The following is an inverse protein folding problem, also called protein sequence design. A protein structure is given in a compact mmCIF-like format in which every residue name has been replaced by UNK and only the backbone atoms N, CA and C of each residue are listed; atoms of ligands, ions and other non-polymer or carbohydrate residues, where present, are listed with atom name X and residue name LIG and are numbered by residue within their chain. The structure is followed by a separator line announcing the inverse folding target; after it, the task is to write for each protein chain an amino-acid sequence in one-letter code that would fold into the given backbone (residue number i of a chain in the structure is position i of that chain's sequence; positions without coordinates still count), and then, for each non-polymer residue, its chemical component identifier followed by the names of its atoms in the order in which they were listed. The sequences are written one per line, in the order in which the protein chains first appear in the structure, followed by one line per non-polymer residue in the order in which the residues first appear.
data_IF_890747927997
#
_entry.id   IF_890747927997
#
_cell.length_a   1.000
_cell.length_b   1.000
_cell.length_c   1.000
_cell.angle_alpha   90.00
_cell.angle_beta   90.00
_cell.angle_gamma   90.00
#
_symmetry.space_group_name_H-M   'P 1'
#
loop_
_entity.id
_entity.type
_entity.pdbx_description
1 polymer ?
#
# COMPACT_ATOMS: atom_id res chain seq x y z
N UNK A 1 -35.73 0.04 26.99
CA UNK A 1 -35.97 0.93 26.12
C UNK A 1 -36.67 0.76 25.31
N UNK A 2 -37.14 1.48 24.56
CA UNK A 2 -38.46 1.65 23.40
C UNK A 2 -38.11 2.40 21.86
N UNK A 3 -37.79 1.36 21.18
CA UNK A 3 -37.36 2.27 19.45
C UNK A 3 -38.67 3.10 19.82
N UNK A 4 -38.65 4.44 19.18
CA UNK A 4 -39.84 5.30 18.57
C UNK A 4 -39.69 5.42 17.45
N UNK A 5 -38.70 5.76 16.35
CA UNK A 5 -38.68 5.61 15.06
C UNK A 5 -37.57 5.09 13.94
N UNK A 6 -37.62 4.26 13.28
CA UNK A 6 -36.36 4.10 12.12
C UNK A 6 -36.77 4.84 10.63
N UNK A 7 -36.10 5.98 10.68
CA UNK A 7 -36.15 6.61 9.74
C UNK A 7 -34.84 6.26 8.45
N UNK A 8 -35.33 5.94 7.93
CA UNK A 8 -34.21 5.87 6.25
C UNK A 8 -33.81 7.58 5.81
N UNK A 9 -32.55 7.51 5.45
CA UNK A 9 -31.89 9.03 4.98
C UNK A 9 -30.68 8.68 3.82
N UNK A 10 -30.51 8.95 3.07
CA UNK A 10 -29.67 9.26 2.28
C UNK A 10 -28.43 8.87 2.20
N UNK A 11 -27.56 7.78 1.22
CA UNK A 11 -26.20 7.82 1.48
C UNK A 11 -26.11 6.76 2.76
N UNK A 12 -27.12 5.61 2.59
CA UNK A 12 -27.58 4.53 3.12
C UNK A 12 -27.56 4.67 4.85
N UNK A 13 -28.05 5.88 5.47
CA UNK A 13 -27.65 5.99 6.63
C UNK A 13 -28.83 6.01 7.20
N UNK A 14 -29.39 5.56 8.36
CA UNK A 14 -30.50 5.34 8.99
C UNK A 14 -30.95 6.37 10.35
N UNK A 15 -31.46 6.68 10.77
CA UNK A 15 -31.26 7.29 12.15
C UNK A 15 -32.85 6.63 13.00
N UNK A 16 -31.96 6.23 14.00
CA UNK A 16 -32.67 5.33 15.05
C UNK A 16 -32.98 6.17 16.22
N UNK A 17 -34.51 6.39 16.47
CA UNK A 17 -34.21 7.64 17.58
C UNK A 17 -34.93 5.93 18.98
N UNK A 18 -34.18 6.19 19.70
CA UNK A 18 -34.30 5.42 21.18
C UNK A 18 -34.96 6.04 22.24
N UNK A 19 -35.82 5.47 23.40
CA UNK A 19 -36.29 6.13 24.30
C UNK A 19 -35.74 5.10 25.59
N UNK A 20 -34.91 5.79 26.33
CA UNK A 20 -34.59 5.09 27.51
C UNK A 20 -35.54 5.53 28.57
N UNK A 21 -36.06 4.49 29.46
CA UNK A 21 -37.43 4.59 30.60
C UNK A 21 -36.59 5.23 31.61
N UNK A 22 -37.73 5.58 32.50
CA UNK A 22 -37.50 6.05 33.87
C UNK A 22 -36.72 5.15 34.27
N UNK A 23 -36.90 4.13 34.65
CA UNK A 23 -36.51 2.77 35.40
C UNK A 23 -34.72 2.48 34.89
N UNK A 24 -34.86 1.99 34.04
CA UNK A 24 -33.66 1.78 33.07
C UNK A 24 -32.49 3.05 33.58
N UNK A 25 -32.97 4.49 33.32
CA UNK A 25 -31.84 5.35 33.70
C UNK A 25 -32.14 5.96 34.83
N UNK A 26 -33.06 5.25 36.23
CA UNK A 26 -32.51 5.42 37.32
C UNK A 26 -31.46 4.23 37.73
N UNK A 27 -31.78 3.25 36.66
CA UNK A 27 -30.29 2.40 37.18
C UNK A 27 -28.72 2.57 36.75
N UNK A 28 -28.82 3.37 35.44
CA UNK A 28 -27.49 4.01 35.31
C UNK A 28 -27.30 4.97 35.91
N UNK A 29 -28.31 5.66 36.81
CA UNK A 29 -27.89 7.03 37.61
C UNK A 29 -27.29 6.16 39.34
N UNK A 30 -28.03 5.07 39.44
CA UNK A 30 -27.25 4.69 40.66
C UNK A 30 -25.49 3.62 40.27
N UNK A 31 -25.88 3.65 39.11
CA UNK A 31 -24.16 2.82 38.79
C UNK A 31 -23.41 4.24 38.66
N UNK A 32 -23.49 5.21 38.33
CA UNK A 32 -23.11 6.79 38.37
C UNK A 32 -22.48 6.91 39.33
N UNK A 33 -23.80 6.80 40.71
CA UNK A 33 -23.10 7.23 42.04
C UNK A 33 -22.25 6.40 42.27
N UNK A 34 -22.46 5.02 41.72
CA UNK A 34 -21.48 3.80 42.52
C UNK A 34 -20.22 4.19 42.26
N UNK A 35 -20.11 4.81 40.82
CA UNK A 35 -18.77 5.02 40.20
C UNK A 35 -18.11 6.36 41.04
N UNK A 36 -18.78 7.60 41.03
CA UNK A 36 -18.55 8.59 41.37
C UNK A 36 -18.41 8.98 42.79
N UNK A 37 -19.06 8.22 43.75
CA UNK A 37 -19.10 9.10 44.98
C UNK A 37 -17.75 8.84 45.79
N UNK A 38 -16.70 8.23 45.33
CA UNK A 38 -15.61 8.14 45.86
C UNK A 38 -14.58 9.43 45.31
N UNK A 39 -14.64 10.14 44.25
CA UNK A 39 -14.71 11.68 43.55
C UNK A 39 -14.82 12.97 44.09
N UNK A 40 -16.88 13.00 44.41
CA UNK A 40 -17.20 13.72 45.58
C UNK A 40 -17.04 13.74 46.71
N UNK A 41 -16.77 14.68 47.01
CA UNK A 41 -16.66 15.27 48.80
C UNK A 41 -17.70 16.15 48.91
N UNK A 42 -18.66 15.48 50.26
CA UNK A 42 -19.29 16.09 50.76
C UNK A 42 -18.93 16.95 52.00
N UNK A 43 -19.30 17.30 52.67
CA UNK A 43 -19.26 18.05 54.11
C UNK A 43 -20.11 17.30 54.58
N UNK A 44 -19.17 16.76 56.06
CA UNK A 44 -19.22 16.13 56.86
C UNK A 44 -19.54 14.38 57.05
N UNK A 45 -18.95 14.03 55.63
CA UNK A 45 -19.26 12.60 55.28
C UNK A 45 -17.79 12.14 54.71
N UNK A 46 -17.29 11.01 55.29
CA UNK A 46 -15.54 10.69 54.73
C UNK A 46 -16.09 10.44 53.03
N UNK A 47 -15.13 10.75 52.19
CA UNK A 47 -15.06 10.34 50.53
C UNK A 47 -15.54 8.66 50.40
N UNK A 48 -16.16 8.51 49.94
CA UNK A 48 -17.43 7.47 49.54
C UNK A 48 -18.33 6.76 50.45
N UNK A 49 -18.62 7.43 51.36
CA UNK A 49 -19.49 7.42 52.52
C UNK A 49 -20.77 8.00 52.18
N UNK A 50 -21.06 9.26 51.93
CA UNK A 50 -22.00 10.19 51.37
C UNK A 50 -23.01 9.42 50.84
N UNK A 51 -24.59 9.17 51.38
CA UNK A 51 -25.59 8.87 51.00
C UNK A 51 -26.07 9.65 48.82
N UNK A 52 -26.42 8.98 48.17
CA UNK A 52 -26.76 9.26 46.60
C UNK A 52 -27.55 10.88 47.11
N UNK A 53 -28.64 10.60 47.85
CA UNK A 53 -29.72 11.68 47.95
C UNK A 53 -28.83 13.07 48.73
N UNK A 54 -27.80 13.05 49.30
CA UNK A 54 -27.30 13.98 50.02
C UNK A 54 -26.23 14.90 48.82
N UNK A 55 -25.83 13.77 48.14
CA UNK A 55 -24.87 14.39 47.09
C UNK A 55 -25.58 15.20 46.21
N UNK A 56 -27.39 14.54 45.45
CA UNK A 56 -28.08 15.27 45.18
C UNK A 56 -28.46 16.53 45.52
N UNK A 57 -28.50 16.78 46.98
CA UNK A 57 -29.38 17.79 47.58
C UNK A 57 -28.11 19.18 47.57
N UNK A 58 -26.91 18.51 47.63
CA UNK A 58 -26.19 19.63 48.06
C UNK A 58 -25.60 20.12 46.34
N UNK A 59 -25.48 19.25 45.14
CA UNK A 59 -24.60 19.47 43.97
C UNK A 59 -26.00 19.61 42.84
N UNK A 60 -27.03 19.05 43.06
CA UNK A 60 -28.11 19.07 42.10
C UNK A 60 -29.03 17.86 41.73
N UNK A 61 -29.89 17.30 41.28
CA UNK A 61 -30.35 16.10 41.09
C UNK A 61 -29.60 15.63 39.83
N UNK A 62 -29.09 16.25 39.04
CA UNK A 62 -28.44 16.22 38.18
C UNK A 62 -27.37 15.78 38.09
N UNK A 63 -26.57 15.86 38.87
CA UNK A 63 -25.01 15.75 39.47
C UNK A 63 -24.57 14.55 38.79
N UNK A 64 -25.42 13.37 38.38
CA UNK A 64 -24.75 12.01 38.01
C UNK A 64 -25.52 11.76 36.32
N UNK A 65 -26.42 13.00 36.35
CA UNK A 65 -27.04 12.37 34.98
C UNK A 65 -26.01 12.28 33.80
N UNK A 66 -25.15 12.96 33.40
CA UNK A 66 -23.75 12.86 32.14
C UNK A 66 -23.35 11.40 32.21
N UNK A 67 -22.73 11.46 33.32
CA UNK A 67 -21.65 10.09 34.35
C UNK A 67 -23.30 8.62 33.59
N UNK A 68 -24.47 8.99 33.94
CA UNK A 68 -25.55 7.54 33.73
C UNK A 68 -25.81 7.89 32.25
N UNK A 69 -26.32 8.80 31.57
CA UNK A 69 -26.28 8.63 29.94
C UNK A 69 -25.05 7.81 29.46
N UNK A 70 -23.69 8.41 29.34
CA UNK A 70 -22.59 7.39 29.37
C UNK A 70 -22.68 5.55 29.24
N UNK A 71 -23.05 5.64 30.69
CA UNK A 71 -23.31 4.00 31.23
C UNK A 71 -24.27 3.81 30.38
N UNK A 72 -25.72 4.31 30.14
CA UNK A 72 -26.91 3.69 29.64
C UNK A 72 -26.67 3.60 28.36
N UNK A 73 -26.38 4.34 27.26
CA UNK A 73 -26.64 5.13 26.25
C UNK A 73 -25.82 3.34 25.15
N UNK A 74 -24.29 2.76 25.44
CA UNK A 74 -24.25 1.53 24.23
C UNK A 74 -24.97 0.27 25.03
N UNK A 75 -25.57 0.28 26.14
CA UNK A 75 -26.35 -0.88 26.20
C UNK A 75 -27.45 -0.66 25.51
N UNK A 76 -28.47 0.77 25.34
CA UNK A 76 -29.48 0.85 25.05
C UNK A 76 -29.77 0.85 23.40
N UNK A 77 -27.85 1.29 23.00
CA UNK A 77 -28.06 1.40 21.27
C UNK A 77 -27.98 -0.20 20.64
N UNK A 78 -27.20 -0.95 21.75
CA UNK A 78 -27.21 -2.30 21.29
C UNK A 78 -28.52 -2.96 21.12
N UNK A 79 -29.31 -3.18 21.79
CA UNK A 79 -30.42 -3.77 22.27
C UNK A 79 -31.33 -2.87 21.14
N UNK A 80 -31.29 -1.71 20.64
CA UNK A 80 -32.18 -0.92 19.87
C UNK A 80 -31.74 -1.47 18.28
N UNK A 81 -30.38 -1.39 18.18
CA UNK A 81 -29.80 -2.17 16.86
C UNK A 81 -30.26 -3.42 16.54
N UNK A 82 -29.88 -3.97 17.80
CA UNK A 82 -30.54 -5.74 18.00
C UNK A 82 -32.23 -5.77 17.55
N UNK A 83 -32.96 -5.44 18.04
CA UNK A 83 -34.27 -5.45 17.74
C UNK A 83 -34.71 -4.73 16.52
N UNK A 84 -33.90 -4.13 16.06
CA UNK A 84 -34.36 -3.61 14.94
C UNK A 84 -34.02 -4.18 13.46
N UNK A 85 -33.22 -5.52 13.44
CA UNK A 85 -32.67 -6.66 12.53
C UNK A 85 -31.70 -5.12 11.54
N UNK A 86 -30.64 -3.86 11.53
CA UNK A 86 -30.40 -3.12 10.65
C UNK A 86 -29.43 -4.25 10.81
N UNK A 87 -28.12 -4.07 9.81
CA UNK A 87 -26.99 -4.34 9.34
C UNK A 87 -25.95 -3.13 9.24
N UNK A 88 -25.56 -2.75 10.47
CA UNK A 88 -24.70 -1.29 11.13
C UNK A 88 -23.56 -1.89 10.32
N UNK A 89 -22.78 -0.49 9.77
CA UNK A 89 -21.65 -0.43 9.52
C UNK A 89 -20.73 0.96 10.28
N UNK A 90 -19.65 1.04 10.96
CA UNK A 90 -18.69 1.88 11.75
C UNK A 90 -19.69 2.26 13.20
N UNK A 91 -19.59 3.34 13.73
CA UNK A 91 -19.54 3.79 14.83
C UNK A 91 -20.99 4.85 14.66
N UNK A 92 -21.88 4.89 15.64
CA UNK A 92 -23.43 5.86 15.80
C UNK A 92 -22.71 7.25 15.46
N UNK A 93 -23.56 8.45 15.03
CA UNK A 93 -23.19 9.54 15.57
C UNK A 93 -25.13 9.62 16.18
N UNK A 94 -24.52 9.81 17.47
CA UNK A 94 -25.52 9.97 18.37
C UNK A 94 -25.93 11.43 18.94
N UNK A 95 -27.08 12.03 19.06
CA UNK A 95 -27.53 13.60 19.50
C UNK A 95 -28.85 12.97 20.74
N UNK A 96 -28.63 13.65 21.89
CA UNK A 96 -29.80 13.31 22.70
C UNK A 96 -30.89 14.81 21.95
N UNK A 97 -32.01 13.94 22.02
CA UNK A 97 -33.39 14.93 21.35
C UNK A 97 -33.89 15.62 22.65
N UNK A 98 -34.16 15.30 23.57
CA UNK A 98 -34.27 16.04 24.47
C UNK A 98 -33.65 16.98 25.88
N UNK A 99 -33.45 17.91 25.56
CA UNK A 99 -33.13 19.12 26.38
C UNK A 99 -33.48 18.85 27.78
N UNK A 100 -34.08 17.82 28.60
CA UNK A 100 -34.41 17.24 29.58
C UNK A 100 -33.90 15.98 30.00
N UNK A 101 -32.88 15.82 30.57
CA UNK A 101 -32.58 14.63 30.76
C UNK A 101 -33.20 14.47 32.17
N UNK A 102 -33.98 13.96 32.51
CA UNK A 102 -34.67 13.97 33.80
C UNK A 102 -34.75 12.60 34.67
N UNK A 103 -35.77 12.43 35.53
CA UNK A 103 -36.06 10.80 36.56
C UNK A 103 -37.25 9.89 35.41
N UNK A 104 -37.84 11.29 34.15
CA UNK A 104 -38.46 10.30 33.45
C UNK A 104 -37.50 9.85 32.24
N UNK A 105 -36.23 9.55 32.51
CA UNK A 105 -35.45 9.29 31.30
C UNK A 105 -35.15 10.24 30.53
N UNK A 106 -34.33 9.40 29.12
CA UNK A 106 -34.00 10.50 28.12
C UNK A 106 -34.81 9.90 26.40
N UNK A 107 -34.60 10.37 25.51
CA UNK A 107 -34.24 9.89 24.53
C UNK A 107 -33.37 10.55 23.72
N UNK A 108 -32.43 9.92 22.78
CA UNK A 108 -31.78 9.65 21.96
C UNK A 108 -32.00 9.26 20.14
N UNK A 109 -31.33 10.09 19.59
CA UNK A 109 -31.22 9.61 17.79
C UNK A 109 -29.93 9.59 17.92
N UNK A 110 -30.08 7.94 17.21
CA UNK A 110 -28.66 7.31 16.48
C UNK A 110 -28.39 7.66 15.38
N UNK A 111 -27.60 8.23 14.64
CA UNK A 111 -27.44 7.90 13.26
C UNK A 111 -26.61 7.03 12.68
N UNK A 112 -26.89 6.14 12.11
CA UNK A 112 -25.77 4.89 11.71
C UNK A 112 -25.86 4.29 10.27
N UNK A 113 -24.81 4.41 9.84
CA UNK A 113 -24.42 3.56 8.61
C UNK A 113 -24.87 2.53 8.45
N UNK A 114 -25.75 1.68 7.28
CA UNK A 114 -26.12 0.38 6.81
C UNK A 114 -25.64 -0.07 6.00
N UNK A 115 -25.61 -1.73 5.97
CA UNK A 115 -24.89 -1.98 4.17
C UNK A 115 -25.93 -1.66 3.33
N UNK A 116 -25.60 -1.53 2.50
CA UNK A 116 -26.44 -0.53 1.19
C UNK A 116 -27.00 -1.58 0.88
N UNK A 117 -28.26 -1.40 0.13
CA UNK A 117 -29.02 -2.46 -0.67
C UNK A 117 -28.25 -2.28 -2.46
N UNK A 118 -27.72 -3.57 -2.95
CA UNK A 118 -26.86 -3.26 -3.88
C UNK A 118 -28.18 -3.94 -5.32
N UNK A 119 -28.41 -3.08 -6.22
CA UNK A 119 -28.63 -3.28 -7.78
C UNK A 119 -27.42 -4.01 -8.65
N UNK A 120 -27.67 -5.24 -8.85
CA UNK A 120 -26.63 -5.60 -9.37
C UNK A 120 -26.90 -5.71 -11.18
N UNK A 121 -25.89 -5.24 -11.91
CA UNK A 121 -25.77 -5.19 -12.97
C UNK A 121 -25.44 -6.63 -13.86
N UNK A 122 -24.99 -6.67 -15.14
CA UNK A 122 -24.77 -7.52 -15.59
C UNK A 122 -23.69 -8.33 -14.57
N UNK A 123 -23.69 -9.43 -14.25
CA UNK A 123 -22.09 -9.81 -13.49
C UNK A 123 -21.74 -11.59 -14.19
N UNK A 124 -22.78 -11.79 -15.16
CA UNK A 124 -22.24 -13.11 -16.31
C UNK A 124 -22.02 -12.69 -17.43
N UNK A 125 -21.50 -13.06 -17.52
CA UNK A 125 -20.74 -13.43 -19.64
C UNK A 125 -19.51 -11.78 -19.34
N UNK A 126 -19.77 -11.15 -18.76
CA UNK A 126 -18.30 -10.08 -18.51
C UNK A 126 -17.27 -10.53 -19.42
N UNK A 127 -17.01 -9.52 -20.05
CA UNK A 127 -15.43 -9.68 -21.02
C UNK A 127 -14.15 -9.01 -20.35
N UNK A 128 -13.18 -9.81 -20.20
CA UNK A 128 -11.61 -9.06 -19.83
C UNK A 128 -10.86 -9.72 -20.90
N UNK A 129 -9.74 -8.75 -20.79
CA UNK A 129 -8.55 -9.16 -21.34
C UNK A 129 -7.58 -10.23 -20.82
N UNK A 130 -7.43 -11.27 -20.99
CA UNK A 130 -6.85 -12.72 -20.52
C UNK A 130 -5.57 -12.26 -21.40
N UNK A 131 -4.43 -11.84 -20.29
CA UNK A 131 -3.10 -11.70 -20.59
C UNK A 131 -2.34 -13.29 -21.08
N UNK A 132 -1.58 -13.78 -22.14
CA UNK A 132 -1.25 -14.95 -22.36
C UNK A 132 -0.07 -15.05 -21.54
N UNK A 133 0.51 -16.01 -20.98
CA UNK A 133 1.67 -15.99 -20.28
C UNK A 133 2.53 -16.38 -21.43
N UNK A 134 3.76 -15.94 -21.94
CA UNK A 134 4.77 -16.72 -22.24
C UNK A 134 6.20 -16.38 -21.35
N UNK A 135 6.74 -17.60 -21.29
CA UNK A 135 8.34 -17.27 -20.59
C UNK A 135 9.30 -17.63 -21.61
N UNK A 136 10.14 -17.18 -21.90
CA UNK A 136 11.32 -17.07 -22.43
C UNK A 136 12.79 -17.59 -22.10
N UNK A 137 13.41 -18.24 -22.92
CA UNK A 137 14.95 -18.23 -22.41
C UNK A 137 15.31 -17.58 -21.68
N UNK A 138 14.83 -16.19 -22.43
CA UNK A 138 15.74 -14.89 -21.60
C UNK A 138 15.77 -14.68 -20.17
N UNK A 139 14.11 -15.15 -19.52
CA UNK A 139 13.72 -14.98 -18.46
C UNK A 139 14.30 -16.09 -17.54
N UNK A 140 14.38 -17.18 -18.12
CA UNK A 140 14.96 -18.17 -17.10
C UNK A 140 16.37 -17.62 -17.08
N UNK A 141 17.22 -17.02 -18.19
CA UNK A 141 18.50 -16.70 -18.07
C UNK A 141 18.80 -15.40 -17.00
N UNK A 142 18.08 -14.71 -16.83
CA UNK A 142 17.95 -13.57 -16.31
C UNK A 142 17.68 -13.85 -14.61
N UNK A 143 16.74 -14.34 -14.54
CA UNK A 143 16.49 -15.29 -12.85
C UNK A 143 17.78 -16.38 -12.74
N UNK A 144 18.17 -17.03 -13.18
CA UNK A 144 19.26 -17.48 -12.98
C UNK A 144 20.89 -16.45 -12.49
N UNK A 145 20.73 -15.59 -13.68
CA UNK A 145 22.06 -14.21 -13.25
C UNK A 145 21.66 -13.54 -11.87
N UNK A 146 20.35 -13.50 -11.64
CA UNK A 146 19.88 -12.72 -10.61
C UNK A 146 20.37 -13.88 -9.31
N UNK A 147 20.19 -15.05 -9.24
CA UNK A 147 20.66 -16.11 -7.97
C UNK A 147 22.46 -15.91 -8.38
N UNK A 148 22.90 -16.30 -9.23
CA UNK A 148 24.20 -16.37 -9.75
C UNK A 148 24.91 -14.74 -8.80
N UNK A 149 24.58 -13.81 -9.24
CA UNK A 149 24.91 -12.34 -8.31
C UNK A 149 24.69 -12.88 -6.50
N UNK A 150 23.54 -13.07 -6.37
CA UNK A 150 23.66 -13.61 -5.19
C UNK A 150 25.07 -14.12 -4.32
N UNK A 151 25.25 -15.15 -4.83
CA UNK A 151 26.59 -16.15 -4.87
C UNK A 151 27.60 -15.25 -5.00
N UNK A 152 27.83 -13.99 -5.57
CA UNK A 152 28.47 -13.53 -6.01
C UNK A 152 29.85 -13.51 -4.76
N UNK A 153 31.04 -13.85 -5.18
CA UNK A 153 32.25 -13.78 -4.13
C UNK A 153 32.98 -12.35 -4.24
N UNK A 154 33.37 -11.52 -3.57
CA UNK A 154 34.48 -10.30 -3.57
C UNK A 154 35.47 -10.86 -3.56
N UNK A 155 36.19 -10.56 -4.60
CA UNK A 155 38.07 -11.43 -4.75
C UNK A 155 38.73 -10.14 -4.65
N UNK A 156 39.74 -9.86 -3.91
CA UNK A 156 41.07 -8.80 -3.79
C UNK A 156 41.95 -8.90 -4.89
N UNK A 157 41.53 -7.74 -5.85
CA UNK A 157 42.67 -7.77 -7.21
C UNK A 157 43.55 -6.60 -6.96
N UNK A 158 44.74 -6.92 -7.65
CA UNK A 158 45.71 -6.34 -8.32
C UNK A 158 45.83 -5.69 -8.70
N UNK A 159 44.65 -4.91 -9.39
CA UNK A 159 43.97 -4.04 -10.89
C UNK A 159 43.95 -2.42 -10.65
N UNK A 160 43.95 -2.17 -11.94
CA UNK A 160 42.65 -0.77 -11.90
C UNK A 160 41.15 -1.09 -11.59
N UNK A 161 40.41 -0.37 -10.68
CA UNK A 161 39.12 -0.09 -10.85
C UNK A 161 38.60 -0.10 -12.13
N UNK A 162 37.68 -1.31 -12.06
CA UNK A 162 36.47 -1.41 -13.07
C UNK A 162 34.77 -0.99 -12.93
N UNK A 163 33.96 -0.40 -14.02
CA UNK A 163 32.84 -0.38 -13.52
C UNK A 163 32.61 -2.03 -13.09
N UNK A 164 31.33 -2.32 -11.82
CA UNK A 164 31.20 -3.42 -11.43
C UNK A 164 32.12 -4.20 -10.58
N UNK A 165 33.21 -3.22 -9.84
CA UNK A 165 34.30 -3.91 -9.27
C UNK A 165 33.33 -2.99 -7.61
N UNK A 166 34.06 -3.59 -6.65
CA UNK A 166 33.34 -2.69 -5.46
C UNK A 166 35.09 -2.54 -4.44
N UNK A 167 35.31 -1.25 -4.63
CA UNK A 167 36.45 -0.45 -4.14
C UNK A 167 35.95 0.00 -2.68
N UNK A 168 36.71 -0.55 -1.95
CA UNK A 168 37.41 -0.23 -0.62
C UNK A 168 37.87 0.87 -0.23
N UNK A 169 37.27 2.33 0.25
CA UNK A 169 37.69 3.68 -0.39
C UNK A 169 37.61 4.50 1.29
N UNK A 170 38.65 5.09 1.02
CA UNK A 170 38.57 6.35 2.22
C UNK A 170 38.17 7.22 1.75
N UNK A 171 37.17 8.38 2.76
CA UNK A 171 37.09 9.37 1.74
C UNK A 171 36.66 10.98 2.56
N UNK A 172 36.93 11.61 2.20
CA UNK A 172 36.73 13.27 3.16
C UNK A 172 36.45 14.24 2.56
N UNK A 173 35.04 14.51 2.42
CA UNK A 173 34.39 15.85 1.51
C UNK A 173 35.01 17.42 1.94
N UNK A 174 35.04 18.33 0.86
CA UNK A 174 35.56 19.65 1.29
C UNK A 174 34.53 20.73 0.83
N UNK A 175 33.77 21.09 1.43
CA UNK A 175 32.88 22.40 0.92
C UNK A 175 33.78 24.06 0.70
N UNK A 176 34.42 24.06 0.06
CA UNK A 176 35.54 25.81 0.37
C UNK A 176 36.51 25.25 1.11
N UNK A 177 37.20 24.03 1.51
CA UNK A 177 38.59 23.65 2.02
C UNK A 177 38.07 23.39 3.78
N UNK A 178 36.69 23.22 3.88
CA UNK A 178 35.87 22.93 5.47
C UNK A 178 35.35 21.86 4.94
N UNK A 179 36.16 20.77 5.97
CA UNK A 179 35.41 19.57 5.89
C UNK A 179 33.87 19.64 6.20
N UNK A 180 32.74 18.63 5.62
CA UNK A 180 31.16 18.65 6.07
C UNK A 180 30.95 17.55 7.12
N UNK A 181 30.23 18.12 7.54
CA UNK A 181 29.63 16.47 8.67
C UNK A 181 28.82 15.81 7.68
N UNK A 182 28.89 14.43 7.46
CA UNK A 182 28.69 13.78 7.10
C UNK A 182 29.46 13.43 5.31
N UNK A 183 30.25 13.98 5.18
CA UNK A 183 31.64 13.91 4.66
C UNK A 183 32.53 12.64 4.35
N UNK A 184 32.92 12.13 5.53
CA UNK A 184 33.63 11.23 5.83
C UNK A 184 33.29 9.97 6.09
N UNK A 185 34.20 8.95 5.44
CA UNK A 185 34.14 7.44 5.29
C UNK A 185 35.63 7.06 5.45
N UNK A 186 35.14 5.52 6.34
CA UNK A 186 36.92 5.09 6.25
C UNK A 186 36.62 3.69 5.66
N UNK A 187 37.09 2.95 4.91
CA UNK A 187 36.80 1.60 4.78
C UNK A 187 35.85 1.25 3.93
N UNK A 188 35.19 1.75 3.58
CA UNK A 188 33.74 2.02 2.70
C UNK A 188 33.52 1.29 1.46
N UNK A 189 33.18 0.07 1.52
CA UNK A 189 32.92 -0.35 0.14
C UNK A 189 31.64 0.37 -0.65
N UNK A 190 32.25 0.08 -1.71
CA UNK A 190 31.46 1.27 -2.83
C UNK A 190 31.48 0.56 -3.80
N UNK A 191 30.34 -0.10 -4.58
CA UNK A 191 29.99 -0.96 -5.81
C UNK A 191 29.78 0.42 -6.88
N UNK A 192 30.95 0.17 -8.11
CA UNK A 192 31.47 0.93 -9.21
C UNK A 192 30.34 1.03 -9.96
N UNK A 193 29.64 1.84 -9.91
CA UNK A 193 28.33 1.79 -11.21
C UNK A 193 26.65 1.47 -10.49
N UNK A 194 26.70 1.40 -9.16
CA UNK A 194 25.87 1.19 -8.43
C UNK A 194 24.91 2.49 -8.38
N UNK A 195 25.74 3.84 -8.24
CA UNK A 195 24.61 4.92 -8.37
C UNK A 195 24.48 5.57 -6.96
N UNK A 196 25.00 4.70 -6.04
CA UNK A 196 24.94 4.71 -4.51
C UNK A 196 25.33 6.07 -3.93
N UNK A 197 26.40 6.72 -4.86
CA UNK A 197 26.75 7.60 -4.33
C UNK A 197 26.58 9.00 -5.16
N UNK A 198 26.94 10.09 -5.19
CA UNK A 198 26.30 11.17 -6.22
C UNK A 198 27.09 10.75 -7.15
N UNK A 199 26.18 11.55 -8.47
CA UNK A 199 26.75 11.39 -9.43
C UNK A 199 28.08 12.27 -10.42
N UNK A 200 28.47 11.29 -10.88
CA UNK A 200 30.09 11.38 -11.33
C UNK A 200 31.00 11.18 -9.90
N UNK A 201 30.80 10.87 -9.09
CA UNK A 201 31.55 10.32 -8.16
C UNK A 201 32.45 8.69 -8.13
N UNK A 202 31.28 7.91 -8.86
CA UNK A 202 32.34 6.79 -9.20
C UNK A 202 32.59 6.64 -10.54
N UNK A 203 32.22 7.54 -11.38
CA UNK A 203 33.19 7.32 -12.54
C UNK A 203 34.36 8.24 -12.65
N UNK A 204 34.39 8.60 -11.66
CA UNK A 204 36.22 9.42 -11.44
C UNK A 204 36.95 8.18 -10.43
N UNK A 205 36.51 7.46 -10.30
CA UNK A 205 37.47 6.50 -9.41
C UNK A 205 37.35 5.17 -10.08
N UNK A 206 36.95 5.47 -11.42
CA UNK A 206 37.67 4.22 -12.09
C UNK A 206 38.93 4.46 -13.22
N UNK A 207 39.53 3.09 -13.39
CA UNK A 207 40.73 3.45 -13.48
C UNK A 207 41.55 3.90 -12.32
N UNK A 208 41.55 3.98 -11.07
CA UNK A 208 42.29 4.13 -9.65
C UNK A 208 43.24 2.69 -9.47
N UNK A 209 44.29 2.78 -8.75
CA UNK A 209 44.54 1.77 -8.22
C UNK A 209 44.31 0.86 -6.65
N UNK A 210 44.63 0.36 -6.30
CA UNK A 210 44.78 0.58 -4.69
C UNK A 210 46.02 1.02 -4.22
N UNK A 211 45.64 2.09 -2.96
CA UNK A 211 46.91 2.78 -2.53
C UNK A 211 46.71 3.96 -3.16
N UNK A 212 46.18 4.65 -4.27
CA UNK A 212 46.10 5.72 -4.72
C UNK A 212 45.31 6.62 -4.20
N UNK A 213 45.64 7.99 -4.33
CA UNK A 213 45.03 9.16 -4.09
C UNK A 213 44.65 10.01 -5.26
N UNK A 214 43.57 10.53 -4.99
CA UNK A 214 42.83 12.06 -6.28
C UNK A 214 41.70 12.35 -5.12
N UNK A 215 41.58 13.55 -5.57
CA UNK A 215 40.83 14.77 -5.44
C UNK A 215 40.01 14.53 -6.54
N UNK A 216 38.36 14.40 -6.57
CA UNK A 216 37.47 13.97 -6.96
C UNK A 216 36.44 15.54 -6.95
N UNK A 217 36.37 16.27 -7.67
CA UNK A 217 35.03 17.41 -7.99
C UNK A 217 33.77 16.72 -8.11
N UNK A 218 33.19 17.14 -7.47
CA UNK A 218 31.45 17.02 -7.32
C UNK A 218 30.77 18.20 -7.04
N UNK A 219 29.34 17.99 -8.29
CA UNK A 219 27.93 19.18 -8.10
C UNK A 219 26.82 18.64 -7.53
N UNK A 220 26.60 18.89 -6.20
CA UNK A 220 25.29 18.26 -5.64
C UNK A 220 24.34 18.21 -6.70
N UNK A 221 23.30 17.36 -6.97
CA UNK A 221 22.28 17.53 -7.25
C UNK A 221 21.35 18.81 -6.30
N UNK A 222 20.69 19.59 -7.22
CA UNK A 222 19.66 20.20 -6.45
C UNK A 222 18.44 19.85 -5.49
N UNK A 223 18.16 18.47 -5.70
CA UNK A 223 17.19 17.78 -4.85
C UNK A 223 18.00 17.25 -3.73
N UNK A 224 19.14 18.05 -3.18
CA UNK A 224 19.59 16.77 -2.33
C UNK A 224 19.74 18.14 -0.83
N UNK A 225 20.46 17.94 0.50
CA UNK A 225 19.94 18.55 1.68
C UNK A 225 20.37 20.12 1.58
N UNK A 226 19.71 20.50 1.93
CA UNK A 226 19.71 22.08 1.73
C UNK A 226 20.97 22.95 1.51
N UNK A 227 21.67 21.80 2.50
CA UNK A 227 23.02 22.88 3.17
C UNK A 227 24.04 22.71 1.65
N UNK A 228 23.79 21.72 0.95
CA UNK A 228 24.76 20.56 -0.02
C UNK A 228 24.31 21.36 -1.35
N UNK A 229 22.82 21.36 -1.48
CA UNK A 229 22.44 21.05 -2.79
C UNK A 229 22.63 22.32 -3.68
N UNK A 230 23.18 21.75 -5.21
CA UNK A 230 23.74 22.49 -5.87
C UNK A 230 25.29 22.76 -5.89
N UNK A 231 25.70 22.90 -4.90
CA UNK A 231 27.32 23.07 -3.99
C UNK A 231 28.31 22.34 -4.44
N UNK A 232 29.40 22.71 -5.40
CA UNK A 232 30.49 21.82 -5.73
C UNK A 232 31.42 21.91 -4.39
N UNK A 233 31.60 20.60 -4.32
CA UNK A 233 32.70 20.03 -3.44
C UNK A 233 34.03 19.46 -3.74
N UNK A 234 35.11 18.84 -2.83
CA UNK A 234 35.67 18.30 -3.12
C UNK A 234 35.54 17.26 -2.22
N UNK A 235 35.90 16.10 -2.87
CA UNK A 235 36.39 14.46 -1.78
C UNK A 235 37.42 14.18 -2.18
N UNK A 236 38.76 13.95 -1.04
CA UNK A 236 39.87 13.42 -1.18
C UNK A 236 39.15 12.04 -0.65
N UNK A 237 39.75 11.04 -2.26
CA UNK A 237 39.57 9.91 -1.81
C UNK A 237 40.82 9.05 -2.21
N UNK A 238 41.06 7.80 -1.41
CA UNK A 238 42.07 6.75 -1.09
C UNK A 238 41.55 5.46 -1.36
N UNK A 239 41.55 4.79 -2.60
CA UNK A 239 41.30 3.47 -3.07
C UNK A 239 42.21 2.33 -1.89
N UNK A 240 41.65 1.86 -0.86
CA UNK A 240 42.18 0.41 0.06
C UNK A 240 42.71 -0.26 -0.39
N UNK A 241 41.31 -0.88 -1.42
CA UNK A 241 41.45 -2.39 -1.85
C UNK A 241 40.41 -1.94 -2.84
N UNK A 242 40.72 -3.48 -4.27
CA UNK A 242 39.48 -3.11 -5.10
C UNK A 242 39.40 -4.51 -5.17
N UNK A 243 38.15 -5.06 -4.85
CA UNK A 243 37.68 -6.41 -4.96
C UNK A 243 37.06 -6.51 -5.84
N UNK A 244 36.57 -7.49 -7.19
CA UNK A 244 35.95 -8.28 -8.29
C UNK A 244 34.88 -9.03 -7.70
N UNK A 245 33.71 -8.63 -8.22
CA UNK A 245 32.81 -9.72 -7.70
C UNK A 245 32.64 -10.60 -8.86
N UNK A 246 32.92 -11.93 -8.60
CA UNK A 246 33.40 -13.09 -9.62
C UNK A 246 31.89 -13.97 -8.90
N UNK A 247 30.80 -13.79 -10.05
CA UNK A 247 29.51 -14.21 -10.37
C UNK A 247 30.15 -15.71 -10.44
N UNK A 248 29.56 -16.89 -10.18
CA UNK A 248 29.94 -18.30 -10.35
C UNK A 248 29.43 -18.39 -11.63
N UNK A 249 29.89 -19.68 -12.19
CA UNK A 249 29.71 -20.02 -13.78
C UNK A 249 28.68 -20.73 -13.69
N UNK A 250 27.67 -20.37 -14.45
CA UNK A 250 26.08 -21.12 -14.76
C UNK A 250 26.24 -22.84 -15.11
N UNK A 251 26.59 -23.60 -14.15
CA UNK A 251 27.11 -24.96 -14.43
C UNK A 251 26.49 -25.97 -13.48
N UNK A 252 26.73 -27.56 -13.58
CA UNK A 252 25.80 -27.95 -12.75
C UNK A 252 26.62 -28.11 -11.12
N UNK A 253 27.73 -27.22 -11.26
CA UNK A 253 28.38 -27.04 -9.71
C UNK A 253 27.92 -26.39 -8.79
N UNK A 254 27.11 -25.16 -9.67
CA UNK A 254 26.54 -24.22 -9.27
C UNK A 254 24.74 -24.41 -9.04
N UNK A 255 23.95 -24.95 -10.02
CA UNK A 255 22.90 -25.91 -9.71
C UNK A 255 22.83 -26.53 -8.23
N UNK A 256 23.98 -27.48 -8.09
CA UNK A 256 24.20 -27.96 -6.68
C UNK A 256 24.22 -26.86 -5.16
N UNK A 257 24.94 -25.47 -5.60
CA UNK A 257 25.49 -24.86 -4.98
C UNK A 257 24.08 -24.08 -4.16
N UNK A 258 23.32 -23.61 -5.17
CA UNK A 258 21.76 -23.13 -4.68
C UNK A 258 20.91 -23.72 -4.93
N UNK A 259 20.65 -24.86 -4.94
CA UNK A 259 19.54 -25.86 -4.92
C UNK A 259 19.49 -27.41 -4.91
N UNK A 260 18.67 -28.01 -4.82
CA UNK A 260 18.69 -29.47 -4.43
C UNK A 260 18.80 -30.24 -6.04
N UNK A 261 18.91 -29.17 -7.00
CA UNK A 261 19.09 -29.98 -8.31
C UNK A 261 20.58 -30.79 -8.75
N UNK A 262 20.70 -32.09 -9.22
CA UNK A 262 21.89 -32.27 -9.47
C UNK A 262 22.79 -31.12 -10.94
N UNK A 263 21.55 -30.42 -11.13
CA UNK A 263 22.07 -30.06 -13.33
C UNK A 263 21.66 -28.90 -13.34
N UNK A 264 22.75 -28.36 -14.07
CA UNK A 264 21.66 -26.59 -14.37
C UNK A 264 20.42 -27.14 -15.36
N UNK A 265 20.35 -28.19 -16.05
CA UNK A 265 19.24 -28.36 -16.70
C UNK A 265 18.09 -28.62 -15.86
N UNK A 266 18.01 -29.22 -14.70
CA UNK A 266 17.24 -29.76 -13.49
C UNK A 266 16.64 -28.10 -13.21
N UNK A 267 18.00 -27.18 -12.77
CA UNK A 267 17.39 -25.54 -12.17
C UNK A 267 16.82 -24.87 -12.90
N UNK A 268 17.19 -25.26 -14.48
CA UNK A 268 16.20 -24.05 -15.85
C UNK A 268 14.58 -24.92 -15.76
N UNK A 269 15.13 -26.04 -15.64
CA UNK A 269 13.27 -26.28 -15.51
C UNK A 269 12.42 -25.80 -14.45
N UNK A 270 12.71 -25.92 -13.64
CA UNK A 270 12.29 -25.52 -12.37
C UNK A 270 12.15 -24.63 -12.33
N UNK A 271 13.47 -23.45 -12.50
CA UNK A 271 13.31 -22.05 -12.60
C UNK A 271 11.81 -21.56 -13.83
N UNK A 272 11.77 -22.28 -14.72
CA UNK A 272 10.98 -22.03 -15.91
C UNK A 272 9.62 -22.04 -15.29
N UNK A 273 9.57 -23.39 -14.76
CA UNK A 273 7.88 -23.84 -13.84
C UNK A 273 7.56 -22.92 -12.73
N UNK A 274 8.09 -22.13 -11.82
CA UNK A 274 7.86 -21.15 -10.98
C UNK A 274 8.05 -20.28 -11.79
N UNK A 275 8.78 -19.56 -12.70
CA UNK A 275 8.58 -18.00 -12.87
C UNK A 275 6.55 -18.44 -14.17
N UNK A 276 6.50 -19.93 -14.47
CA UNK A 276 5.76 -19.75 -15.51
C UNK A 276 4.17 -19.67 -14.93
N UNK A 277 4.38 -20.19 -13.37
CA UNK A 277 3.34 -20.47 -12.01
C UNK A 277 2.79 -19.20 -11.62
N UNK A 278 4.55 -18.17 -11.33
CA UNK A 278 4.09 -16.63 -10.70
C UNK A 278 3.81 -15.97 -11.58
N UNK A 279 3.71 -16.03 -13.05
CA UNK A 279 3.14 -15.32 -14.20
C UNK A 279 1.24 -15.82 -14.78
N UNK A 280 1.54 -17.53 -14.67
CA UNK A 280 0.25 -17.88 -14.78
C UNK A 280 -1.23 -17.12 -13.40
N UNK A 281 -0.82 -17.16 -12.08
CA UNK A 281 -1.35 -16.75 -11.17
C UNK A 281 -1.33 -15.08 -10.96
N UNK A 282 -0.08 -14.56 -11.67
CA UNK A 282 -0.47 -12.91 -11.68
C UNK A 282 -1.45 -12.61 -12.59
N UNK A 283 -1.56 -13.49 -13.82
CA UNK A 283 -2.79 -13.13 -15.00
C UNK A 283 -3.79 -13.68 -14.84
N UNK A 284 -3.78 -14.51 -13.98
CA UNK A 284 -5.36 -15.17 -13.32
C UNK A 284 -5.83 -14.14 -12.37
N UNK A 285 -5.40 -13.66 -11.63
CA UNK A 285 -5.22 -12.40 -10.71
C UNK A 285 -6.03 -10.85 -11.15
N UNK A 286 -4.78 -10.81 -12.21
CA UNK A 286 -5.27 -9.61 -13.25
C UNK A 286 -6.49 -9.63 -14.13
N UNK A 287 -6.69 -10.94 -14.40
CA UNK A 287 -8.20 -10.54 -15.78
C UNK A 287 -9.67 -11.11 -14.26
N UNK A 288 -9.41 -11.50 -13.18
CA UNK A 288 -10.42 -11.59 -12.18
C UNK A 288 -10.80 -10.55 -11.75
N UNK A 289 -9.70 -9.81 -10.93
CA UNK A 289 -9.83 -8.07 -11.05
C UNK A 289 -10.49 -7.43 -12.02
N UNK A 290 -9.69 -7.03 -13.22
CA UNK A 290 -10.54 -6.66 -14.19
C UNK A 290 -12.17 -7.16 -14.58
N UNK A 291 -12.56 -8.15 -14.29
CA UNK A 291 -13.83 -8.60 -14.60
C UNK A 291 -14.74 -8.20 -13.46
N UNK A 292 -14.34 -8.11 -11.79
CA UNK A 292 -14.51 -7.88 -11.26
C UNK A 292 -14.87 -6.27 -10.98
N UNK A 293 -13.93 -5.16 -11.59
CA UNK A 293 -13.96 -3.71 -11.98
C UNK A 293 -14.91 -3.50 -12.34
N UNK A 294 -15.12 -4.17 -13.53
CA UNK A 294 -16.73 -3.96 -14.65
C UNK A 294 -17.61 -4.68 -14.02
N UNK A 295 -17.70 -5.44 -13.36
CA UNK A 295 -18.77 -5.81 -12.58
C UNK A 295 -19.49 -4.77 -11.85
N UNK A 296 -18.48 -4.29 -10.24
CA UNK A 296 -18.55 -3.24 -9.78
C UNK A 296 -18.94 -1.72 -10.03
N UNK A 297 -18.04 -1.30 -11.63
CA UNK A 297 -18.59 -0.68 -12.29
C UNK A 297 -20.52 0.05 -12.74
N UNK A 298 -21.02 -1.44 -13.19
CA UNK A 298 -22.19 -1.56 -13.28
C UNK A 298 -23.35 -1.65 -12.16
N UNK A 299 -22.76 -1.83 -11.07
CA UNK A 299 -23.59 -1.98 -9.84
C UNK A 299 -24.24 -0.34 -9.70
N UNK A 300 -25.29 -0.70 -8.88
CA UNK A 300 -25.82 0.67 -8.10
C UNK A 300 -26.38 0.49 -6.37
N UNK A 301 -25.62 0.87 -5.96
CA UNK A 301 -25.57 0.95 -4.40
C UNK A 301 -25.26 2.80 -4.37
N UNK A 302 -25.98 2.90 -2.95
CA UNK A 302 -25.95 4.46 -2.13
C UNK A 302 -24.76 3.70 -1.07
N UNK A 303 -23.29 3.88 -1.16
CA UNK A 303 -22.47 3.61 -0.55
C UNK A 303 -21.86 5.31 0.42
N UNK A 304 -22.48 4.35 1.92
CA UNK A 304 -22.26 5.40 3.12
C UNK A 304 -20.49 5.59 3.33
N UNK A 305 -20.24 7.23 3.53
CA UNK A 305 -19.29 7.54 3.45
C UNK A 305 -18.18 7.18 4.08
N UNK A 306 -18.65 6.25 5.81
CA UNK A 306 -18.23 5.67 6.40
C UNK A 306 -17.41 4.41 6.22
N UNK A 307 -17.84 3.31 5.18
CA UNK A 307 -17.56 2.30 4.31
C UNK A 307 -16.48 2.86 3.80
N UNK A 308 -16.26 4.09 2.73
CA UNK A 308 -14.99 4.48 1.91
C UNK A 308 -13.68 4.93 3.34
N UNK A 309 -13.94 5.39 4.09
CA UNK A 309 -13.11 5.94 4.96
C UNK A 309 -12.80 5.02 6.10
N UNK A 310 -13.24 3.81 6.41
CA UNK A 310 -12.67 2.18 6.72
C UNK A 310 -11.87 2.08 5.63
N UNK A 311 -12.26 1.40 4.67
CA UNK A 311 -11.41 0.86 3.53
C UNK A 311 -9.99 1.76 3.51
N UNK A 312 -10.19 3.28 3.45
CA UNK A 312 -8.60 4.37 3.29
C UNK A 312 -7.84 3.86 4.33
N UNK A 313 -8.57 3.72 5.97
CA UNK A 313 -7.76 3.45 7.11
C UNK A 313 -7.43 1.99 6.76
N UNK A 314 -7.38 0.91 6.22
CA UNK A 314 -6.93 0.20 5.94
C UNK A 314 -5.96 -0.62 5.21
N UNK A 315 -6.21 0.52 4.25
CA UNK A 315 -5.26 0.48 3.07
C UNK A 315 -3.83 1.49 3.88
N UNK A 316 -4.25 2.68 4.42
CA UNK A 316 -3.14 3.06 5.27
C UNK A 316 -2.05 2.07 6.96
N UNK A 317 -3.04 0.87 6.71
CA UNK A 317 -2.33 0.29 8.33
C UNK A 317 -1.96 -1.01 7.19
N UNK A 318 -2.37 -1.09 6.42
CA UNK A 318 -1.32 -2.43 5.23
C UNK A 318 -0.23 -1.70 5.18
N UNK A 319 -0.31 -0.42 4.94
CA UNK A 319 0.82 0.43 4.41
C UNK A 319 1.77 0.45 5.61
N UNK A 320 1.51 1.07 6.51
CA UNK A 320 1.87 0.82 7.86
C UNK A 320 2.90 -0.51 8.38
N UNK A 321 2.21 -1.60 8.00
CA UNK A 321 2.91 -2.73 8.50
C UNK A 321 3.83 -3.36 6.94
N UNK A 322 3.38 -2.90 5.84
CA UNK A 322 4.82 -3.18 4.91
C UNK A 322 5.76 -2.65 5.70
N UNK A 323 5.55 -1.27 5.85
CA UNK A 323 6.63 -0.05 5.82
C UNK A 323 7.43 -0.71 7.20
N UNK A 324 6.39 -1.23 8.14
CA UNK A 324 7.42 -1.91 9.54
C UNK A 324 8.06 -3.25 8.87
N UNK A 325 7.90 -4.15 8.02
CA UNK A 325 8.44 -5.39 7.44
C UNK A 325 9.91 -5.00 6.95
N UNK A 326 9.59 -3.73 6.29
CA UNK A 326 10.93 -3.49 5.68
C UNK A 326 11.86 -3.15 6.55
N UNK A 327 11.58 -2.92 8.06
CA UNK A 327 12.50 -1.96 9.16
C UNK A 327 12.05 -0.10 8.77
N UNK A 328 11.10 0.32 7.92
CA UNK A 328 11.05 1.90 7.86
C UNK A 328 10.07 2.15 9.29
N UNK A 329 10.63 3.27 9.80
CA UNK A 329 9.24 3.56 10.53
C UNK A 329 8.43 4.16 9.58
N UNK A 330 7.22 4.51 9.89
CA UNK A 330 6.35 5.42 9.16
C UNK A 330 6.37 6.60 9.53
N UNK A 331 6.73 7.05 10.60
CA UNK A 331 7.17 8.54 11.21
C UNK A 331 8.28 9.73 9.72
N UNK A 332 9.48 8.39 9.88
CA UNK A 332 10.66 8.68 9.04
C UNK A 332 10.15 8.95 8.22
N UNK A 333 9.43 7.85 7.16
CA UNK A 333 8.85 8.09 5.84
C UNK A 333 8.25 9.19 5.85
N UNK A 334 7.04 9.57 6.67
CA UNK A 334 6.46 10.84 6.39
C UNK A 334 7.46 11.66 5.92
N UNK A 335 8.38 12.32 7.41
CA UNK A 335 9.42 13.26 6.86
C UNK A 335 10.10 13.14 6.14
N UNK A 336 10.49 11.58 5.38
CA UNK A 336 11.39 12.11 4.00
C UNK A 336 10.56 12.35 2.43
N UNK A 337 9.18 12.24 2.45
CA UNK A 337 8.38 12.17 1.45
C UNK A 337 7.25 13.39 1.63
N UNK A 338 7.19 14.19 3.04
CA UNK A 338 6.15 15.17 2.91
C UNK A 338 4.63 14.59 2.67
N UNK A 339 4.72 13.15 3.26
CA UNK A 339 3.52 12.86 3.40
C UNK A 339 2.61 12.90 4.43
N UNK A 340 1.84 12.85 4.45
CA UNK A 340 0.80 13.03 5.76
C UNK A 340 -0.04 12.15 5.68
N UNK A 341 -0.72 11.43 6.71
CA UNK A 341 -1.85 10.78 7.18
C UNK A 341 -3.50 11.34 5.95
N UNK A 342 -3.40 12.59 6.02
CA UNK A 342 -4.77 12.99 5.49
C UNK A 342 -5.00 13.11 3.94
N UNK A 343 -3.20 13.27 3.56
CA UNK A 343 -3.12 13.33 2.04
C UNK A 343 -2.66 11.90 1.65
N UNK A 344 -2.55 10.83 2.42
CA UNK A 344 -2.79 9.52 2.40
C UNK A 344 -4.16 9.21 2.31
N UNK A 345 -5.16 9.25 2.82
CA UNK A 345 -6.47 9.35 2.75
C UNK A 345 -7.21 9.63 1.50
N UNK A 346 -6.26 11.36 1.37
CA UNK A 346 -7.32 11.78 0.08
C UNK A 346 -6.79 10.91 -1.11
N UNK A 347 -5.58 10.83 -1.46
CA UNK A 347 -5.44 9.89 -2.44
C UNK A 347 -5.36 8.18 -3.04
N UNK A 348 -5.89 7.73 -1.49
CA UNK A 348 -6.42 6.63 -1.21
C UNK A 348 -7.81 6.31 -1.39
N UNK A 349 -8.92 7.52 -1.54
CA UNK A 349 -10.02 7.77 -1.42
C UNK A 349 -10.78 6.92 -3.17
N UNK A 350 -10.44 7.17 -3.93
CA UNK A 350 -10.52 6.64 -5.18
C UNK A 350 -10.43 5.32 -5.37
N UNK A 351 -9.47 4.68 -5.31
CA UNK A 351 -8.78 3.17 -4.70
C UNK A 351 -10.14 2.35 -3.84
N UNK A 352 -10.17 3.25 -2.58
CA UNK A 352 -11.15 3.24 -1.77
C UNK A 352 -12.74 2.60 -2.45
N UNK A 353 -12.86 3.97 -2.54
CA UNK A 353 -14.57 3.44 -3.61
C UNK A 353 -14.46 1.99 -4.56
N UNK A 354 -13.17 2.27 -5.36
CA UNK A 354 -13.53 0.62 -6.03
C UNK A 354 -13.53 -0.19 -5.21
N UNK A 355 -13.04 -0.72 -4.57
CA UNK A 355 -12.71 -1.39 -3.55
C UNK A 355 -13.62 -1.83 -2.50
N UNK A 356 -14.70 -1.10 -2.19
CA UNK A 356 -15.87 -0.86 -1.59
C UNK A 356 -16.73 -1.44 -2.53
N UNK A 357 -16.94 -0.97 -3.68
CA UNK A 357 -17.80 -1.34 -5.01
C UNK A 357 -17.75 -2.85 -5.41
N UNK A 358 -16.45 -3.51 -5.39
CA UNK A 358 -15.85 -5.11 -5.38
C UNK A 358 -16.49 -5.30 -4.39
N UNK A 359 -16.36 -5.34 -3.35
CA UNK A 359 -16.77 -6.02 -2.16
C UNK A 359 -17.94 -6.33 -2.07
N UNK A 360 -19.11 -5.30 -2.19
CA UNK A 360 -20.89 -5.09 -2.59
C UNK A 360 -21.34 -6.23 -3.44
N UNK A 361 -20.71 -5.93 -5.18
CA UNK A 361 -20.77 -6.59 -5.73
C UNK A 361 -20.66 -8.49 -5.68
N UNK A 362 -19.41 -8.64 -4.90
CA UNK A 362 -19.49 -10.07 -4.74
C UNK A 362 -20.39 -10.65 -3.28
N UNK A 363 -20.39 -9.40 -2.23
CA UNK A 363 -22.11 -9.89 -1.22
C UNK A 363 -23.09 -9.83 -2.13
N UNK A 364 -23.53 -9.14 -3.29
CA UNK A 364 -24.82 -9.33 -3.75
C UNK A 364 -24.57 -10.34 -4.55
N UNK A 365 -23.34 -10.75 -5.14
CA UNK A 365 -23.84 -12.25 -6.20
C UNK A 365 -23.86 -13.64 -5.13
N UNK A 366 -23.15 -13.38 -4.21
CA UNK A 366 -23.38 -14.50 -3.15
C UNK A 366 -24.73 -14.42 -2.48
N UNK A 367 -25.29 -13.91 -2.33
CA UNK A 367 -26.89 -13.61 -2.10
C UNK A 367 -27.63 -13.94 -3.23
N UNK A 368 -27.77 -13.52 -4.29
CA UNK A 368 -28.53 -13.98 -5.51
C UNK A 368 -28.06 -15.37 -6.09
N UNK A 369 -27.08 -15.70 -6.35
CA UNK A 369 -26.64 -17.26 -6.67
C UNK A 369 -26.48 -18.62 -4.81
N UNK A 370 -27.42 -17.77 -4.40
CA UNK A 370 -27.56 -18.39 -2.82
C UNK A 370 -26.57 -19.22 -2.70
N UNK A 371 -24.89 -18.89 -2.50
CA UNK A 371 -23.94 -19.86 -2.27
C UNK A 371 -24.19 -19.65 -1.13
N UNK A 372 -23.45 -21.01 -0.38
CA UNK A 372 -23.07 -21.74 1.00
C UNK A 372 -21.88 -22.65 0.43
N UNK A 373 -21.25 -22.31 1.76
CA UNK A 373 -20.15 -23.30 2.50
C UNK A 373 -19.95 -23.85 3.28
N UNK A 374 -20.12 -25.80 2.90
CA UNK A 374 -20.24 -26.44 4.18
C UNK A 374 -18.91 -26.30 5.08
N UNK A 375 -19.12 -27.37 6.25
CA UNK A 375 -18.02 -27.15 7.16
C UNK A 375 -16.87 -28.09 6.31
N UNK A 376 -17.25 -28.95 6.16
CA UNK A 376 -16.44 -30.04 5.26
C UNK A 376 -15.60 -29.48 4.55
N UNK A 377 -15.88 -28.21 3.60
CA UNK A 377 -14.76 -27.23 2.17
C UNK A 377 -14.23 -26.20 3.21
N UNK A 378 -14.42 -25.87 4.71
CA UNK A 378 -14.04 -25.00 5.79
C UNK A 378 -12.63 -26.33 6.25
N UNK A 379 -12.76 -27.45 6.63
CA UNK A 379 -11.99 -28.28 6.70
C UNK A 379 -10.75 -28.42 5.98
N UNK A 380 -11.70 -28.87 4.50
CA UNK A 380 -10.62 -28.69 3.42
C UNK A 380 -9.42 -27.62 3.24
N UNK A 381 -10.03 -26.45 3.15
CA UNK A 381 -9.10 -24.81 3.38
C UNK A 381 -8.48 -24.89 4.24
N UNK A 382 -8.41 -25.52 5.73
CA UNK A 382 -8.07 -25.18 6.48
C UNK A 382 -6.37 -25.96 6.44
N UNK A 383 -6.45 -27.27 5.76
CA UNK A 383 -5.33 -28.45 5.49
C UNK A 383 -4.38 -27.96 4.19
N UNK A 384 -5.44 -27.30 3.30
CA UNK A 384 -4.79 -26.70 1.95
C UNK A 384 -3.64 -25.78 2.94
N UNK A 385 -4.02 -24.66 3.17
CA UNK A 385 -3.73 -23.67 4.02
C UNK A 385 -2.50 -24.05 5.02
N UNK A 386 -2.56 -24.75 6.02
CA UNK A 386 -1.59 -26.10 6.90
C UNK A 386 -0.52 -26.60 6.05
N UNK A 387 -0.63 -26.74 4.65
CA UNK A 387 0.34 -28.01 4.16
C UNK A 387 0.96 -26.11 3.68
N UNK A 388 0.68 -25.54 2.56
CA UNK A 388 1.05 -24.10 1.69
C UNK A 388 2.09 -23.35 3.29
N UNK A 389 1.78 -22.83 4.23
CA UNK A 389 2.09 -22.66 5.20
C UNK A 389 3.57 -23.10 6.30
N UNK A 390 3.53 -24.75 5.99
CA UNK A 390 4.14 -25.30 6.44
C UNK A 390 4.16 -25.77 8.01
N UNK A 391 2.64 -25.46 8.49
CA UNK A 391 1.88 -24.87 9.69
C UNK A 391 1.39 -26.05 10.43
N UNK A 392 1.13 -26.29 11.54
CA UNK A 392 0.11 -27.16 12.02
C UNK A 392 -1.17 -26.86 12.33
N UNK A 393 -2.29 -27.71 11.90
CA UNK A 393 -4.02 -27.15 11.57
C UNK A 393 -4.22 -26.73 12.95
N UNK A 394 -4.10 -27.18 14.20
CA UNK A 394 -4.10 -26.56 15.21
C UNK A 394 -4.00 -25.61 15.47
N UNK A 395 -2.72 -24.64 15.41
CA UNK A 395 -2.23 -23.82 15.26
C UNK A 395 -2.98 -22.52 13.96
N UNK A 396 -3.09 -23.09 12.83
CA UNK A 396 -3.58 -22.16 12.11
C UNK A 396 -5.21 -21.87 12.62
N UNK A 397 -6.06 -22.92 13.07
CA UNK A 397 -7.44 -22.42 13.21
C UNK A 397 -7.39 -21.96 14.68
N UNK A 398 -5.94 -21.26 15.17
CA UNK A 398 -6.33 -19.89 16.29
C UNK A 398 -5.99 -18.77 16.10
N UNK A 399 -5.31 -18.72 14.97
CA UNK A 399 -4.85 -17.84 14.00
C UNK A 399 -6.60 -16.96 12.82
N UNK A 400 -7.03 -17.98 12.41
CA UNK A 400 -7.82 -17.71 11.57
C UNK A 400 -9.07 -18.26 12.07
N UNK A 401 -10.36 -18.01 12.68
CA UNK A 401 -11.29 -18.03 13.02
C UNK A 401 -12.55 -18.67 11.59
N UNK A 402 -13.05 -19.69 11.77
CA UNK A 402 -14.29 -20.61 10.95
C UNK A 402 -14.69 -19.56 9.92
N UNK A 403 -15.28 -18.54 11.06
CA UNK A 403 -16.07 -17.61 9.97
C UNK A 403 -15.81 -16.66 8.99
N UNK A 404 -14.39 -16.23 8.62
CA UNK A 404 -12.96 -15.74 8.18
C UNK A 404 -12.77 -16.85 6.77
N UNK A 405 -12.91 -17.94 7.17
CA UNK A 405 -12.45 -18.89 6.28
C UNK A 405 -13.88 -19.38 5.54
N UNK A 406 -15.11 -19.20 6.24
CA UNK A 406 -16.49 -19.04 5.11
C UNK A 406 -16.89 -17.98 4.21
N UNK A 407 -16.19 -16.93 4.76
CA UNK A 407 -16.44 -15.21 4.02
C UNK A 407 -14.90 -15.81 2.70
N UNK A 408 -14.25 -16.19 3.35
CA UNK A 408 -13.00 -16.14 2.05
C UNK A 408 -13.58 -17.45 0.84
N UNK A 409 -14.05 -18.58 1.12
CA UNK A 409 -14.76 -19.41 0.43
C UNK A 409 -15.91 -19.34 -0.54
N UNK A 410 -16.31 -18.00 0.30
CA UNK A 410 -17.82 -17.47 -0.40
C UNK A 410 -17.45 -16.47 -1.49
N UNK A 411 -16.77 -16.06 -0.93
CA UNK A 411 -15.87 -14.68 -2.19
C UNK A 411 -15.12 -15.45 -2.83
N UNK A 412 -14.74 -16.43 -2.84
CA UNK A 412 -13.78 -17.17 -3.85
C UNK A 412 -14.54 -18.05 -4.85
N UNK A 413 -15.76 -18.33 -4.69
CA UNK A 413 -16.92 -18.81 -5.26
C UNK A 413 -17.70 -17.88 -6.01
N UNK A 414 -17.71 -16.97 -5.43
CA UNK A 414 -18.21 -15.67 -6.31
C UNK A 414 -18.01 -15.39 -7.10
N UNK A 415 -16.78 -14.81 -6.99
CA UNK A 415 -15.67 -14.58 -8.13
C UNK A 415 -15.57 -16.10 -9.30
N UNK A 416 -15.37 -17.17 -8.84
CA UNK A 416 -15.78 -18.39 -10.17
C UNK A 416 -16.94 -18.03 -10.31
N UNK A 417 -18.01 -17.95 -10.17
CA UNK A 417 -19.23 -17.85 -11.13
C UNK A 417 -18.86 -16.63 -11.84
N UNK A 418 -18.13 -15.61 -11.70
CA UNK A 418 -17.99 -14.57 -12.55
C UNK A 418 -17.03 -14.92 -13.68
N UNK A 419 -16.04 -15.46 -13.05
CA UNK A 419 -14.22 -16.12 -14.09
C UNK A 419 -15.12 -17.19 -14.94
N UNK A 420 -16.42 -17.93 -14.47
CA UNK A 420 -16.52 -19.37 -15.44
C UNK A 420 -17.54 -19.08 -16.36
N UNK A 421 -18.46 -17.44 -16.48
CA UNK A 421 -19.07 -17.41 -17.42
C UNK A 421 -18.45 -16.48 -18.39
N UNK A 422 -17.55 -15.68 -18.15
CA UNK A 422 -16.35 -14.44 -18.63
C UNK A 422 -16.37 -14.82 -19.87
N UNK A 423 -16.05 -13.91 -20.76
CA UNK A 423 -15.87 -14.33 -22.25
C UNK A 423 -13.76 -14.14 -22.04
N UNK A 424 -12.62 -14.38 -22.51
CA UNK A 424 -11.96 -13.66 -22.59
C UNK A 424 -12.01 -13.48 -23.93
N UNK A 425 -10.93 -12.20 -23.90
CA UNK A 425 -11.06 -11.18 -24.67
C UNK A 425 -9.36 -11.44 -24.62
N UNK A 426 -8.68 -11.42 -26.35
CA UNK A 426 -7.22 -11.57 -26.52
C UNK A 426 -7.13 -9.94 -26.40
N UNK A 427 -5.63 -10.03 -25.64
CA UNK A 427 -4.94 -8.84 -25.47
C UNK A 427 -4.94 -8.04 -27.16
N UNK A 428 -5.57 -6.51 -27.49
CA UNK A 428 -5.57 -6.36 -28.46
C UNK A 428 -3.93 -6.18 -29.00
N UNK A 429 -3.02 -5.95 -30.40
CA UNK A 429 -1.82 -6.38 -30.31
C UNK A 429 -1.80 -4.82 -30.06
N UNK A 430 -0.85 -4.50 -29.03
CA UNK A 430 0.18 -2.93 -28.96
C UNK A 430 0.42 -2.78 -30.50
N UNK A 431 -0.11 -1.70 -31.07
CA UNK A 431 0.15 -0.97 -32.59
C UNK A 431 1.37 -0.41 -31.37
N UNK A 432 2.60 -0.99 -32.04
CA UNK A 432 4.30 0.10 -31.79
C UNK A 432 3.39 1.26 -32.57
N UNK A 433 3.42 2.43 -31.45
CA UNK A 433 4.25 3.71 -31.87
C UNK A 433 5.32 3.72 -31.79
N UNK A 434 5.62 3.78 -33.12
CA UNK A 434 6.89 4.47 -33.79
C UNK A 434 6.90 5.87 -33.65
N UNK A 435 7.81 5.92 -32.71
CA UNK A 435 8.04 7.84 -32.27
C UNK A 435 8.91 8.01 -30.92
N UNK A 436 10.25 7.53 -30.93
CA UNK A 436 11.09 8.45 -30.55
C UNK A 436 12.79 7.49 -30.95
N UNK A 437 13.15 8.21 -32.19
CA UNK A 437 14.52 8.06 -32.89
C UNK A 437 15.55 8.52 -31.54
N UNK A 438 15.95 7.55 -31.29
CA UNK A 438 17.08 8.10 -30.18
C UNK A 438 18.47 8.12 -31.07
N UNK A 439 18.65 9.66 -31.66
CA UNK A 439 20.02 9.71 -32.31
C UNK A 439 20.96 9.39 -31.62
N UNK A 440 21.71 8.29 -31.91
CA UNK A 440 22.71 8.25 -31.85
C UNK A 440 23.96 8.45 -32.43
N UNK A 441 24.88 8.86 -31.86
CA UNK A 441 26.31 10.27 -32.52
C UNK A 441 27.27 9.34 -33.68
N UNK A 442 26.79 9.78 -34.39
CA UNK A 442 27.84 9.57 -35.93
C UNK A 442 29.20 9.72 -35.61
N UNK A 443 29.77 8.62 -35.49
CA UNK A 443 31.52 8.28 -35.38
C UNK A 443 31.90 9.30 -37.07
N UNK A 444 32.50 10.05 -37.03
CA UNK A 444 33.10 10.62 -38.10
C UNK A 444 34.56 9.93 -38.95
N UNK A 445 34.69 8.98 -39.17
CA UNK A 445 35.85 8.98 -40.30
C UNK A 445 36.14 9.62 -41.18
N UNK A 446 37.25 9.87 -41.48
CA UNK A 446 38.47 10.81 -41.74
C UNK A 446 38.88 10.02 -43.13
N UNK A 447 38.31 10.25 -44.59
CA UNK A 447 39.49 10.26 -45.46
C UNK A 447 39.32 11.45 -46.70
N UNK A 448 40.64 11.59 -47.19
CA UNK A 448 41.27 12.97 -47.66
C UNK A 448 41.34 12.32 -48.87
N UNK A 449 41.25 13.67 -49.71
CA UNK A 449 41.97 13.84 -51.04
C UNK A 449 40.77 14.05 -52.29
N UNK A 450 40.33 14.46 -53.29
CA UNK A 450 41.15 15.68 -53.81
C UNK A 450 39.96 16.27 -55.09
N UNK A 451 40.38 17.59 -55.13
CA UNK A 451 40.28 18.35 -56.92
C UNK A 451 39.17 18.30 -57.39
N UNK A 452 38.82 19.38 -58.07
CA UNK A 452 38.19 19.81 -59.25
C UNK A 452 36.92 20.97 -58.90
N UNK A 453 38.03 22.14 -59.50
CA UNK A 453 37.51 23.64 -59.70
C UNK A 453 36.06 23.47 -60.51
N UNK A 454 35.19 24.40 -60.45
CA UNK A 454 34.29 25.45 -61.70
C UNK A 454 33.43 26.30 -60.61
N UNK A 455 33.11 27.16 -60.79
CA UNK A 455 32.45 28.49 -61.24
C UNK A 455 31.04 28.18 -61.52
N UNK A 456 30.09 28.93 -60.90
CA UNK A 456 29.33 30.23 -61.52
C UNK A 456 28.32 30.69 -60.53
N UNK A 457 28.42 31.82 -60.44
CA UNK A 457 27.11 32.66 -60.06
C UNK A 457 26.27 32.98 -61.10
N UNK A 458 25.31 34.10 -60.65
CA UNK A 458 24.10 34.59 -60.12
C UNK A 458 22.68 34.48 -60.47
N UNK A 459 21.42 35.34 -59.68
CA UNK A 459 20.52 36.03 -59.59
C UNK A 459 19.51 35.80 -59.02
N UNK A 460 19.02 36.66 -57.85
CA UNK A 460 18.34 37.64 -58.17
C UNK A 460 16.94 37.54 -58.19
N UNK A 461 16.19 37.96 -57.05
CA UNK A 461 14.87 38.79 -57.22
C UNK A 461 13.49 38.18 -56.53
N UNK A 462 12.80 38.26 -56.40
CA UNK A 462 12.20 39.87 -55.22
C UNK A 462 11.23 39.32 -54.41
N UNK A 463 11.19 39.60 -52.83
CA UNK A 463 10.32 40.82 -52.60
C UNK A 463 8.85 40.77 -52.73
N UNK A 464 8.37 41.14 -51.31
CA UNK A 464 7.21 41.95 -51.40
C UNK A 464 6.23 41.10 -50.27
N UNK A 465 6.02 41.05 -49.24
CA UNK A 465 4.89 42.58 -48.66
C UNK A 465 3.68 42.07 -48.38
N UNK A 466 3.13 42.14 -47.38
CA UNK A 466 3.02 43.45 -45.94
C UNK A 466 2.11 42.38 -45.06
N UNK A 467 2.01 42.92 -44.01
CA UNK A 467 1.90 43.44 -43.43
C UNK A 467 0.04 43.18 -42.88
N UNK A 468 -0.08 43.42 -41.05
CA UNK A 468 -1.60 43.98 -40.99
C UNK A 468 -2.49 43.45 -40.24
N UNK A 469 -2.81 43.26 -39.52
CA UNK A 469 -3.54 43.89 -38.11
C UNK A 469 -4.23 43.41 -37.27
N UNK A 470 -3.69 43.15 -36.09
CA UNK A 470 -4.56 43.38 -34.73
C UNK A 470 -5.86 42.86 -34.41
N UNK A 471 -6.05 42.42 -33.69
CA UNK A 471 -6.72 43.14 -32.38
C UNK A 471 -6.62 42.21 -31.30
#
# INVERSE_FOLDING_TARGET
MNVKSVEKLEKSLVAVTVEVTAEEFEAAVQKAYLKMRNKISVPGFRPGKAPRKMIEKLYGEGVFYSDAVDAALPDAYTQAIGSSGLDVVGYPEIEIVDDQIGKDGFTFKATVAVYPEVELGQYKGVSAVKEEVKVTADDVKERLNQMAEREARLVSVDRKVKKGDTAVIDFEGFDNGVAFEGGKGENHELEIGSGSFVPGFEDQIIGMKAGEEKDIDITFPENYTKDLAGKQVVFHVKVNEVKEKQTPALDDEFAKDVSEFETLKELKDDTKAKITAEREQSAKIAFENALLEKVAGDIKADIPEVMIEEQCRRFLDEFKQRLQAQGIPYDQYCKMTGMDEAKFMEDGREPAVRQVKMDLAIAAIIKAENLDVTDEEIEEKYKSMAEQYGMELDMLKKYLDAPTVRNQLLNEKAIAVVVDSAKAEKPAKAEKTEGEEEKKPAKKTAKKAAEGEEEKKPAKKTAKKAAEKAE
#
